data_IF_150723415720
#
_entry.id   IF_150723415720
#
_cell.length_a   1.000
_cell.length_b   1.000
_cell.length_c   1.000
_cell.angle_alpha   90.00
_cell.angle_beta   90.00
_cell.angle_gamma   90.00
#
_symmetry.space_group_name_H-M   'P 1'
#
loop_
_entity.id
_entity.type
_entity.pdbx_description
1 polymer ?
#
# COMPACT_ATOMS: atom_id res chain seq x y z
N UNK A 1 -21.50 1.72 7.56
CA UNK A 1 -20.18 1.61 7.21
C UNK A 1 -20.13 0.41 6.15
N UNK A 2 -19.19 0.98 4.87
CA UNK A 2 -18.73 -0.28 4.16
C UNK A 2 -18.17 -1.42 4.69
N UNK A 3 -17.91 -2.52 3.67
CA UNK A 3 -17.70 -3.92 4.01
C UNK A 3 -15.87 -3.84 4.15
N UNK A 4 -15.48 -2.62 3.19
CA UNK A 4 -13.90 -2.33 3.31
C UNK A 4 -13.93 -1.88 4.80
N UNK A 5 -14.45 -1.13 5.26
CA UNK A 5 -14.39 -0.01 6.57
C UNK A 5 -14.36 -1.08 8.04
N UNK A 6 -15.38 -2.41 7.78
CA UNK A 6 -15.15 -3.25 8.48
C UNK A 6 -14.56 -4.35 8.31
N UNK A 7 -13.88 -4.56 7.63
CA UNK A 7 -12.61 -5.47 7.37
C UNK A 7 -11.39 -4.81 7.89
N UNK A 8 -11.10 -3.65 7.65
CA UNK A 8 -10.41 -2.60 7.83
C UNK A 8 -10.13 -2.43 9.14
N UNK A 9 -11.34 -2.20 9.92
CA UNK A 9 -10.89 -1.94 11.62
C UNK A 9 -11.37 -3.31 11.92
N UNK A 10 -11.68 -4.92 11.94
CA UNK A 10 -11.60 -5.86 11.86
C UNK A 10 -9.54 -6.01 12.45
N UNK A 11 -8.70 -5.93 11.14
CA UNK A 11 -7.62 -6.34 10.66
C UNK A 11 -6.86 -5.04 11.79
N UNK A 12 -7.35 -3.84 12.36
CA UNK A 12 -6.96 -3.05 12.95
C UNK A 12 -6.71 -3.57 14.36
N UNK A 13 -7.89 -3.71 14.81
CA UNK A 13 -8.08 -4.65 16.23
C UNK A 13 -7.40 -5.89 16.28
N UNK A 14 -7.15 -6.53 15.43
CA UNK A 14 -6.14 -7.67 15.49
C UNK A 14 -4.69 -7.11 15.80
N UNK A 15 -4.48 -6.23 14.58
CA UNK A 15 -3.01 -5.45 15.11
C UNK A 15 -2.75 -5.71 16.24
N UNK A 16 -3.66 -4.54 16.87
CA UNK A 16 -3.45 -4.18 18.08
C UNK A 16 -3.36 -5.20 19.34
N UNK A 17 -4.40 -6.34 18.84
CA UNK A 17 -4.39 -7.39 19.83
C UNK A 17 -3.04 -7.93 19.67
N UNK A 18 -2.29 -8.12 19.02
CA UNK A 18 -0.96 -8.96 18.67
C UNK A 18 0.25 -8.38 19.34
N UNK A 19 0.13 -7.28 19.63
CA UNK A 19 0.67 -6.46 20.71
C UNK A 19 0.48 -5.96 21.95
N UNK A 20 -0.74 -6.47 22.40
CA UNK A 20 -0.92 -6.36 23.76
C UNK A 20 -1.67 -4.86 23.45
N UNK A 21 -1.90 -4.22 22.58
CA UNK A 21 -2.22 -2.85 22.59
C UNK A 21 -3.84 -2.60 22.03
N UNK A 22 -4.66 -3.63 23.00
CA UNK A 22 -6.22 -3.49 22.09
C UNK A 22 -6.99 -2.15 22.96
N UNK A 23 -6.67 -1.87 24.29
CA UNK A 23 -6.96 -0.44 24.51
C UNK A 23 -7.08 0.59 23.53
N UNK A 24 -5.84 0.81 22.48
CA UNK A 24 -6.00 1.97 21.81
C UNK A 24 -7.19 1.73 21.13
N UNK A 25 -7.41 0.57 20.37
CA UNK A 25 -8.76 0.49 19.61
C UNK A 25 -9.83 0.91 20.17
N UNK A 26 -10.03 0.49 21.26
CA UNK A 26 -11.21 1.33 22.38
C UNK A 26 -11.24 2.59 22.78
N UNK A 27 -10.25 3.10 22.93
CA UNK A 27 -9.96 5.06 23.39
C UNK A 27 -9.92 5.40 21.63
N UNK A 28 -9.91 4.77 20.58
CA UNK A 28 -9.97 5.50 19.20
C UNK A 28 -11.58 5.26 18.51
N UNK A 29 -12.09 4.11 19.28
CA UNK A 29 -13.84 3.91 18.85
C UNK A 29 -14.80 4.89 19.40
N UNK A 30 -14.49 6.11 20.10
CA UNK A 30 -15.61 6.50 20.81
C UNK A 30 -16.52 7.44 19.72
N UNK A 31 -16.62 7.48 18.44
CA UNK A 31 -17.25 8.18 17.68
C UNK A 31 -17.89 6.99 16.88
N UNK A 32 -19.03 6.99 16.42
CA UNK A 32 -19.40 5.87 15.64
C UNK A 32 -19.45 6.59 13.85
N UNK A 33 -19.11 7.50 13.79
CA UNK A 33 -19.11 7.82 12.22
C UNK A 33 -17.34 8.09 11.96
N UNK A 34 -16.86 6.71 11.31
CA UNK A 34 -15.23 7.12 10.96
C UNK A 34 -15.32 7.90 9.59
N UNK A 35 -15.06 9.19 9.79
CA UNK A 35 -14.22 10.61 8.43
C UNK A 35 -12.91 10.21 8.97
N UNK A 36 -12.52 11.39 8.34
CA UNK A 36 -11.03 11.60 8.16
C UNK A 36 -10.36 11.51 9.52
N UNK A 37 -11.59 12.62 10.46
CA UNK A 37 -11.13 13.10 11.34
C UNK A 37 -10.77 12.13 12.50
N UNK A 38 -11.63 11.37 12.62
CA UNK A 38 -11.74 9.39 12.82
C UNK A 38 -9.93 8.96 12.58
N UNK A 39 -9.58 9.18 11.67
CA UNK A 39 -8.30 8.46 11.06
C UNK A 39 -7.04 9.24 11.74
N UNK A 40 -7.07 10.50 11.61
CA UNK A 40 -6.33 11.71 12.54
C UNK A 40 -5.87 11.67 14.02
N UNK A 41 -7.22 11.45 14.23
CA UNK A 41 -7.19 11.20 16.13
C UNK A 41 -6.34 9.51 16.37
N UNK A 42 -6.54 8.16 15.26
CA UNK A 42 -6.34 7.33 15.12
C UNK A 42 -4.57 7.47 15.40
N UNK A 43 -4.20 8.12 14.10
CA UNK A 43 -2.81 8.78 13.98
C UNK A 43 -2.33 9.43 14.84
N UNK A 44 -2.61 10.40 15.34
CA UNK A 44 -2.17 10.79 16.75
C UNK A 44 -2.22 10.08 18.16
N UNK A 45 -2.94 9.13 18.28
CA UNK A 45 -2.89 8.19 19.52
C UNK A 45 -2.17 6.89 18.94
N UNK A 46 -1.58 6.31 17.95
CA UNK A 46 -0.92 5.65 17.76
C UNK A 46 0.70 5.98 17.63
N UNK A 47 0.65 7.21 17.06
CA UNK A 47 2.06 7.67 17.01
C UNK A 47 2.72 8.34 18.53
N UNK A 48 1.95 8.05 19.13
CA UNK A 48 2.06 9.04 20.99
C UNK A 48 2.52 7.66 21.80
N UNK A 49 1.81 6.82 21.34
CA UNK A 49 1.82 5.37 22.41
C UNK A 49 2.31 4.38 21.73
N UNK A 50 2.83 4.13 20.47
CA UNK A 50 3.65 2.82 20.07
C UNK A 50 5.11 3.12 19.27
N UNK A 51 5.57 2.32 19.59
CA UNK A 51 6.91 2.67 18.65
C UNK A 51 6.69 2.45 17.19
N UNK A 52 7.84 3.17 16.30
CA UNK A 52 7.73 3.42 14.42
C UNK A 52 7.19 1.53 14.18
N UNK A 53 8.36 0.54 14.65
CA UNK A 53 8.02 -0.91 13.94
C UNK A 53 7.11 -1.14 14.31
N UNK A 54 6.15 -1.03 15.65
CA UNK A 54 4.68 -1.68 15.79
C UNK A 54 3.62 -0.49 15.15
N UNK A 55 3.68 0.52 14.56
CA UNK A 55 2.86 1.30 13.91
C UNK A 55 2.61 0.84 12.36
N UNK A 56 3.97 0.44 12.28
CA UNK A 56 4.54 -0.24 10.88
C UNK A 56 3.98 -1.45 10.65
N UNK A 57 4.01 -2.44 11.72
CA UNK A 57 3.22 -3.71 11.46
C UNK A 57 1.42 -3.67 12.02
N UNK A 58 1.58 -2.92 12.92
CA UNK A 58 -0.24 -2.90 12.82
C UNK A 58 -1.01 -2.38 11.72
N UNK A 59 -0.10 -1.18 10.89
CA UNK A 59 -0.70 -0.30 9.85
C UNK A 59 -1.04 -1.66 8.60
N UNK A 60 0.56 -1.66 8.30
CA UNK A 60 0.64 -2.98 7.01
C UNK A 60 -0.38 -4.46 7.18
N UNK A 61 -0.67 -4.68 8.66
CA UNK A 61 -1.37 -5.39 9.27
C UNK A 61 -3.12 -5.23 8.47
N UNK A 62 -3.45 -3.97 7.91
CA UNK A 62 -4.54 -3.70 7.47
C UNK A 62 -5.05 -3.94 6.21
N UNK A 63 -3.79 -4.33 5.68
CA UNK A 63 -3.41 -4.07 4.26
C UNK A 63 -4.36 -5.08 3.14
N UNK A 64 -5.36 -4.81 2.32
CA UNK A 64 -5.54 -4.97 0.89
C UNK A 64 -4.90 -5.53 0.70
N UNK A 65 -4.85 -7.31 0.32
CA UNK A 65 -3.93 -8.37 -0.03
C UNK A 65 -3.89 -8.46 -1.48
N UNK A 66 -3.09 -9.12 -2.45
CA UNK A 66 -2.67 -9.79 -3.47
C UNK A 66 -3.50 -11.11 -3.74
N UNK A 67 -3.87 -11.49 -4.66
CA UNK A 67 -4.52 -12.40 -4.94
C UNK A 67 -3.57 -13.39 -4.78
N UNK A 68 -3.88 -14.77 -3.78
CA UNK A 68 -2.64 -15.25 -3.88
C UNK A 68 -2.30 -16.59 -4.99
N UNK A 69 -3.02 -16.66 -5.87
CA UNK A 69 -3.33 -17.96 -7.26
C UNK A 69 -1.77 -17.63 -7.83
N UNK A 70 -1.21 -16.12 -8.71
CA UNK A 70 0.01 -16.10 -8.75
C UNK A 70 0.89 -16.38 -8.19
N UNK A 71 0.66 -15.80 -6.90
CA UNK A 71 1.93 -15.93 -5.53
C UNK A 71 2.43 -17.05 -5.34
N UNK A 72 1.59 -18.04 -5.40
CA UNK A 72 1.90 -19.34 -5.80
C UNK A 72 3.03 -19.77 -6.23
N UNK A 73 2.54 -19.85 -7.67
CA UNK A 73 3.64 -20.39 -8.44
C UNK A 73 5.09 -19.45 -8.33
N UNK A 74 4.82 -18.36 -8.05
CA UNK A 74 6.58 -17.40 -8.17
C UNK A 74 7.20 -18.10 -6.62
N UNK A 75 6.29 -18.10 -5.30
CA UNK A 75 6.59 -19.01 -4.09
C UNK A 75 7.33 -20.21 -4.41
N UNK A 76 6.86 -21.30 -5.38
CA UNK A 76 7.86 -22.32 -5.26
C UNK A 76 8.58 -22.18 -6.54
N UNK A 77 8.80 -21.37 -7.62
CA UNK A 77 10.14 -20.86 -8.05
C UNK A 77 11.29 -20.30 -7.27
N UNK A 78 10.96 -19.53 -6.37
CA UNK A 78 11.71 -19.23 -5.20
C UNK A 78 12.44 -20.49 -4.43
N UNK A 79 11.33 -21.07 -3.90
CA UNK A 79 11.85 -22.46 -3.16
C UNK A 79 12.63 -23.74 -3.73
N UNK A 80 12.52 -23.41 -5.22
CA UNK A 80 13.70 -24.58 -5.82
C UNK A 80 14.62 -24.05 -6.29
N UNK A 81 14.85 -22.44 -6.75
CA UNK A 81 16.15 -22.04 -7.49
C UNK A 81 16.68 -21.16 -6.52
N UNK A 82 15.81 -20.03 -5.32
CA UNK A 82 16.35 -19.50 -4.52
C UNK A 82 16.91 -18.35 -5.46
N UNK A 83 16.31 -18.15 -6.76
CA UNK A 83 16.80 -16.49 -7.49
C UNK A 83 15.62 -15.34 -7.41
N UNK A 84 16.18 -14.56 -6.78
CA UNK A 84 15.40 -13.35 -6.44
C UNK A 84 15.18 -12.49 -8.00
N UNK A 85 16.05 -12.59 -8.66
CA UNK A 85 15.87 -11.96 -9.61
C UNK A 85 14.93 -12.42 -10.55
N UNK A 86 15.29 -13.91 -10.97
CA UNK A 86 14.17 -14.67 -11.71
C UNK A 86 12.68 -14.80 -11.03
N UNK A 87 12.45 -14.36 -10.00
CA UNK A 87 10.72 -14.29 -9.43
C UNK A 87 10.40 -13.04 -9.44
N UNK A 88 11.64 -11.75 -9.26
CA UNK A 88 10.98 -10.87 -9.42
C UNK A 88 11.16 -10.40 -11.03
N UNK A 89 11.48 -10.96 -11.94
CA UNK A 89 10.88 -11.01 -13.53
C UNK A 89 9.64 -11.32 -13.69
N UNK A 90 9.69 -12.69 -13.17
CA UNK A 90 8.55 -13.50 -13.60
C UNK A 90 6.80 -12.82 -12.85
N UNK A 91 7.48 -11.89 -11.40
CA UNK A 91 6.17 -11.01 -11.13
C UNK A 91 6.05 -9.75 -12.00
N UNK A 92 7.03 -9.08 -12.31
CA UNK A 92 7.20 -8.05 -13.58
C UNK A 92 6.31 -8.76 -15.01
N UNK A 93 6.55 -9.49 -15.61
CA UNK A 93 6.01 -10.08 -16.47
C UNK A 93 4.53 -10.24 -16.18
N UNK A 94 4.04 -10.67 -14.93
CA UNK A 94 2.61 -10.94 -14.53
C UNK A 94 1.84 -9.90 -14.58
N UNK A 95 2.51 -8.48 -13.75
CA UNK A 95 2.15 -7.47 -14.07
C UNK A 95 1.43 -6.95 -15.30
N UNK A 96 2.52 -6.92 -15.68
CA UNK A 96 2.62 -5.98 -17.20
C UNK A 96 1.85 -6.72 -17.99
N UNK A 97 1.46 -8.20 -18.15
CA UNK A 97 0.03 -8.66 -18.92
C UNK A 97 -1.08 -8.59 -18.23
N UNK A 98 -1.38 -8.65 -16.99
CA UNK A 98 -2.23 -8.29 -16.22
C UNK A 98 -2.78 -7.41 -16.40
N UNK A 99 -2.13 -5.74 -15.92
CA UNK A 99 -2.75 -4.62 -16.14
C UNK A 99 -3.49 -4.18 -17.58
N UNK A 100 -1.98 -4.81 -18.96
CA UNK A 100 -2.71 -4.37 -20.21
C UNK A 100 -4.40 -5.22 -20.11
N UNK A 101 -4.18 -5.75 -19.97
CA UNK A 101 -5.43 -6.70 -19.90
C UNK A 101 -6.64 -5.97 -18.65
N UNK A 102 -6.43 -6.06 -17.86
CA UNK A 102 -7.53 -5.76 -16.52
C UNK A 102 -7.59 -4.28 -17.10
N UNK A 103 -6.99 -3.05 -17.63
CA UNK A 103 -6.85 -2.19 -17.27
C UNK A 103 -6.96 -1.16 -18.73
N UNK A 104 -6.90 -2.15 -19.83
CA UNK A 104 -7.77 -1.48 -21.31
C UNK A 104 -6.73 -0.47 -21.26
N UNK A 105 -5.08 0.02 -21.12
CA UNK A 105 -4.34 0.80 -21.07
C UNK A 105 -3.86 0.87 -22.64
N UNK A 106 -3.87 2.27 -22.59
CA UNK A 106 -2.95 2.59 -24.23
C UNK A 106 -1.63 2.06 -24.01
N UNK A 107 -1.12 2.17 -25.30
CA UNK A 107 0.52 1.83 -25.09
C UNK A 107 1.57 2.89 -24.42
N UNK A 108 1.12 4.19 -24.41
CA UNK A 108 1.60 5.22 -24.02
C UNK A 108 1.46 5.25 -22.75
N UNK A 109 0.18 4.62 -21.73
CA UNK A 109 -0.17 5.06 -20.43
C UNK A 109 0.99 3.36 -20.07
N UNK A 110 0.78 2.53 -20.59
CA UNK A 110 1.78 1.37 -20.44
C UNK A 110 2.85 1.53 -20.29
N UNK A 111 3.52 2.50 -21.26
CA UNK A 111 4.76 3.15 -21.20
C UNK A 111 5.03 3.87 -20.39
N UNK A 112 4.39 4.94 -19.75
CA UNK A 112 4.41 5.57 -18.46
C UNK A 112 5.33 4.97 -17.49
N UNK A 113 4.10 3.82 -16.98
CA UNK A 113 3.86 2.84 -15.77
C UNK A 113 5.13 2.19 -15.96
N UNK A 114 5.70 1.80 -16.63
CA UNK A 114 7.08 1.00 -16.98
C UNK A 114 8.41 1.99 -16.88
N UNK A 115 8.25 3.19 -17.33
CA UNK A 115 9.24 4.07 -16.98
C UNK A 115 9.81 4.73 -15.65
N UNK A 116 8.66 4.50 -15.39
CA UNK A 116 8.38 5.14 -13.73
C UNK A 116 8.50 4.15 -12.36
N UNK A 117 9.20 2.65 -13.25
CA UNK A 117 8.99 1.33 -12.29
C UNK A 117 7.52 1.35 -11.62
N UNK A 118 6.24 1.88 -11.82
CA UNK A 118 5.38 1.95 -11.26
C UNK A 118 4.42 0.52 -11.11
N UNK A 119 4.29 -0.43 -10.33
CA UNK A 119 3.40 -1.72 -10.44
C UNK A 119 3.73 -2.49 -9.17
N UNK A 120 3.75 -3.62 -8.89
CA UNK A 120 3.32 -4.46 -7.92
C UNK A 120 5.01 -5.28 -7.67
N UNK A 121 5.64 -4.90 -8.83
CA UNK A 121 6.99 -5.77 -8.93
C UNK A 121 7.95 -4.93 -8.55
N UNK A 122 8.17 -3.54 -8.31
CA UNK A 122 9.13 -2.34 -8.36
C UNK A 122 9.95 -2.80 -8.75
N UNK A 123 11.23 -2.07 -9.03
CA UNK A 123 12.34 -1.69 -9.14
C UNK A 123 13.52 -2.96 -8.10
N UNK A 124 14.43 -4.16 -8.68
CA UNK A 124 15.07 -4.71 -7.96
C UNK A 124 16.29 -4.44 -8.14
N UNK A 125 16.89 -4.30 -6.76
CA UNK A 125 18.07 -3.22 -6.64
C UNK A 125 19.13 -4.45 -5.70
N UNK A 126 20.16 -5.31 -5.51
CA UNK A 126 20.62 -6.26 -4.89
C UNK A 126 19.39 -6.95 -4.01
N UNK A 127 19.07 -6.80 -2.99
CA UNK A 127 17.91 -7.26 -1.81
C UNK A 127 16.85 -6.22 -1.03
N UNK A 128 16.83 -5.28 -2.09
CA UNK A 128 15.78 -4.24 -1.92
C UNK A 128 15.26 -3.82 -3.06
N UNK A 129 13.74 -3.39 -2.79
CA UNK A 129 12.71 -2.98 -3.69
C UNK A 129 12.52 -1.87 -3.12
N UNK A 130 12.20 -1.13 -4.70
CA UNK A 130 11.31 0.01 -4.74
C UNK A 130 10.55 -0.02 -5.54
N UNK A 131 9.14 -0.22 -4.58
CA UNK A 131 7.63 -0.14 -5.84
C UNK A 131 7.35 1.18 -5.88
N UNK A 132 6.84 2.10 -6.85
CA UNK A 132 6.39 3.23 -6.98
C UNK A 132 5.01 2.72 -7.50
N UNK A 133 3.63 3.47 -6.45
CA UNK A 133 1.75 2.78 -6.53
C UNK A 133 2.01 3.12 -7.75
N UNK A 134 0.81 2.58 -9.46
CA UNK A 134 0.17 2.56 -9.82
C UNK A 134 -0.82 3.15 -9.18
N UNK A 135 -1.29 4.52 -10.30
CA UNK A 135 -2.76 5.27 -10.18
C UNK A 135 -4.14 4.22 -10.03
N UNK A 136 -5.17 4.46 -9.21
CA UNK A 136 -6.38 4.39 -8.64
C UNK A 136 -7.09 3.62 -10.35
N UNK A 137 -7.47 5.15 -10.62
CA UNK A 137 -8.08 5.20 -11.90
C UNK A 137 -7.50 5.98 -12.84
N UNK A 138 -6.97 5.43 -13.75
CA UNK A 138 -5.48 5.03 -14.60
C UNK A 138 -5.95 6.44 -15.54
N UNK A 139 -7.38 6.30 -16.31
CA UNK A 139 -7.90 7.10 -17.17
C UNK A 139 -7.91 8.16 -17.17
N UNK A 140 -8.41 8.43 -15.70
CA UNK A 140 -8.62 9.81 -15.61
C UNK A 140 -7.49 10.55 -14.65
N UNK A 141 -6.80 9.66 -13.81
CA UNK A 141 -5.44 10.66 -13.86
C UNK A 141 -4.57 10.90 -15.01
N UNK A 142 -4.78 10.27 -15.91
CA UNK A 142 -3.96 10.78 -17.37
C UNK A 142 -4.32 11.91 -18.21
N UNK A 143 -6.02 12.11 -18.34
CA UNK A 143 -6.64 13.14 -18.90
C UNK A 143 -6.69 14.14 -17.95
N UNK A 144 -6.22 14.40 -16.92
CA UNK A 144 -5.72 15.65 -16.27
C UNK A 144 -4.43 16.34 -15.62
N UNK A 145 -4.41 17.36 -15.59
CA UNK A 145 -2.90 18.08 -15.15
C UNK A 145 -3.13 18.76 -13.62
N UNK A 146 -4.17 18.94 -13.49
CA UNK A 146 -4.73 19.67 -12.27
C UNK A 146 -4.36 18.64 -11.10
N UNK A 147 -3.61 19.39 -10.55
CA UNK A 147 -2.64 18.44 -9.20
C UNK A 147 -3.47 17.74 -8.25
N UNK A 148 -4.47 18.71 -7.50
CA UNK A 148 -5.80 17.78 -6.53
C UNK A 148 -6.41 16.79 -7.51
N UNK A 149 -7.14 16.75 -8.52
CA UNK A 149 -7.57 15.93 -8.63
C UNK A 149 -6.71 14.81 -9.59
N UNK A 150 -5.57 14.69 -10.14
CA UNK A 150 -4.90 13.65 -9.65
C UNK A 150 -4.23 12.82 -9.03
N UNK A 151 -3.95 13.68 -7.84
CA UNK A 151 -3.87 12.87 -6.34
C UNK A 151 -5.51 12.42 -6.14
N UNK A 152 -6.43 12.59 -6.14
CA UNK A 152 -7.81 12.10 -5.77
C UNK A 152 -7.75 10.62 -6.77
N UNK A 153 -7.41 11.04 -8.20
CA UNK A 153 -7.69 9.52 -9.34
C UNK A 153 -6.10 8.75 -9.25
N UNK A 154 -5.09 9.44 -8.21
CA UNK A 154 -3.82 8.47 -7.96
C UNK A 154 -4.44 7.51 -6.40
N UNK A 155 -5.10 7.70 -5.76
CA UNK A 155 -4.99 7.37 -4.39
C UNK A 155 -5.92 6.14 -3.98
N UNK A 156 -5.88 4.95 -4.07
CA UNK A 156 -6.47 3.98 -3.85
C UNK A 156 -7.38 3.57 -2.33
N UNK A 157 -6.92 4.59 -1.49
CA UNK A 157 -7.52 4.69 -0.39
C UNK A 157 -8.74 5.39 -0.17
N UNK A 158 -10.40 5.14 -0.15
CA UNK A 158 -11.54 5.82 -0.10
C UNK A 158 -11.51 6.73 0.71
N UNK A 159 -10.89 6.60 2.19
CA UNK A 159 -10.61 7.65 3.15
C UNK A 159 -9.91 8.75 3.13
N UNK A 160 -8.44 8.20 2.42
CA UNK A 160 -7.69 9.29 2.40
C UNK A 160 -7.54 9.76 0.79
N UNK A 161 -7.94 9.42 -0.33
CA UNK A 161 -8.14 10.17 -1.99
C UNK A 161 -9.27 11.62 -1.52
N UNK A 162 -10.31 10.96 -0.31
CA UNK A 162 -11.53 12.75 -0.39
C UNK A 162 -10.83 13.51 0.30
N UNK A 163 -9.52 13.06 1.70
CA UNK A 163 -8.72 14.18 1.77
C UNK A 163 -8.08 14.54 1.44
N UNK A 164 -7.61 14.24 0.62
CA UNK A 164 -6.51 15.05 -0.21
C UNK A 164 -6.61 16.24 -1.42
N UNK A 165 -7.67 16.18 -1.30
CA UNK A 165 -8.90 17.61 -2.26
C UNK A 165 -8.66 18.76 -1.10
N UNK A 166 -8.43 19.12 0.24
CA UNK A 166 -8.06 19.84 0.95
C UNK A 166 -7.13 19.75 1.76
N UNK A 167 -6.11 20.59 1.19
CA UNK A 167 -5.11 20.97 1.99
C UNK A 167 -4.77 21.33 2.91
N UNK A 168 -5.76 21.63 4.00
CA UNK A 168 -5.49 21.22 5.60
C UNK A 168 -5.90 20.17 6.31
N UNK A 169 -5.83 18.91 5.33
CA UNK A 169 -5.97 18.08 6.44
C UNK A 169 -5.16 16.95 6.60
N UNK A 170 -4.21 16.85 7.30
CA UNK A 170 -3.06 16.33 7.91
C UNK A 170 -3.16 14.84 8.54
N UNK A 171 -3.62 14.19 8.09
CA UNK A 171 -3.33 12.42 8.20
C UNK A 171 -1.75 12.53 7.95
N UNK A 172 -0.99 11.51 9.09
CA UNK A 172 0.30 11.05 9.23
C UNK A 172 0.73 9.80 8.40
N UNK A 173 1.40 10.06 7.40
CA UNK A 173 1.60 9.21 6.53
C UNK A 173 2.46 7.60 6.91
N UNK A 174 1.93 7.82 8.35
CA UNK A 174 2.37 6.24 9.23
C UNK A 174 0.68 6.09 8.84
N UNK A 175 -0.27 6.27 8.26
CA UNK A 175 -1.66 5.60 7.72
C UNK A 175 -1.43 4.64 6.59
N UNK A 176 -0.67 5.25 5.99
CA UNK A 176 -0.14 4.61 4.23
C UNK A 176 0.59 3.43 4.45
N UNK A 177 0.93 3.07 6.06
CA UNK A 177 1.88 1.49 5.93
C UNK A 177 0.89 0.34 5.74
N UNK A 178 -0.82 0.45 5.74
CA UNK A 178 -2.03 -0.12 5.34
C UNK A 178 -1.78 -0.38 4.00
N UNK A 179 -1.40 0.72 3.03
CA UNK A 179 -0.70 0.46 1.42
C UNK A 179 0.46 -0.56 1.50
N UNK A 180 1.83 0.06 2.19
CA UNK A 180 2.91 -0.79 2.19
C UNK A 180 2.70 -2.29 2.71
N UNK A 181 1.56 -2.52 3.64
CA UNK A 181 0.91 -3.71 3.95
C UNK A 181 1.10 -4.73 2.50
N UNK A 182 0.23 -4.51 1.53
CA UNK A 182 0.15 -4.95 0.56
C UNK A 182 1.46 -5.72 -0.02
N UNK A 183 2.72 -5.33 -0.59
CA UNK A 183 3.77 -5.36 -0.38
C UNK A 183 4.53 -5.86 -0.01
N UNK A 184 4.32 -5.67 1.53
CA UNK A 184 4.91 -6.72 2.42
C UNK A 184 4.49 -8.15 2.41
N UNK A 185 2.91 -8.42 1.92
CA UNK A 185 2.31 -9.49 2.03
C UNK A 185 2.91 -10.13 0.73
N UNK A 186 3.40 -9.36 -0.22
CA UNK A 186 3.91 -10.10 -1.68
C UNK A 186 4.79 -10.79 -1.38
N UNK A 187 5.89 -10.02 -1.06
CA UNK A 187 6.88 -10.61 -0.91
C UNK A 187 7.57 -11.56 0.26
N UNK A 188 6.72 -11.71 1.46
CA UNK A 188 6.72 -12.78 2.53
C UNK A 188 5.78 -13.57 2.26
N UNK A 189 5.56 -13.61 1.14
CA UNK A 189 4.46 -15.37 0.53
C UNK A 189 5.81 -15.70 0.04
N UNK A 190 6.20 -14.97 -1.11
CA UNK A 190 7.02 -15.44 -2.04
C UNK A 190 8.54 -16.23 -1.24
N UNK A 191 8.71 -15.49 -0.32
CA UNK A 191 10.38 -15.61 0.29
C UNK A 191 9.93 -16.58 1.54
N UNK A 192 9.02 -16.54 1.97
CA UNK A 192 8.33 -17.28 3.10
C UNK A 192 9.53 -17.05 4.27
N UNK A 193 9.21 -15.88 4.73
CA UNK A 193 9.83 -14.98 5.98
C UNK A 193 9.85 -13.88 5.78
N UNK A 194 9.92 -12.67 7.29
CA UNK A 194 9.50 -11.53 6.84
C UNK A 194 10.23 -10.95 6.32
N UNK A 195 9.58 -9.56 5.77
CA UNK A 195 10.19 -8.56 4.82
C UNK A 195 10.13 -7.14 5.90
N UNK A 196 10.73 -6.08 5.56
CA UNK A 196 10.93 -5.07 6.17
C UNK A 196 10.30 -3.91 4.70
N UNK A 197 9.39 -3.09 5.12
CA UNK A 197 8.78 -1.97 4.53
C UNK A 197 8.91 -0.57 4.97
N UNK A 198 9.01 0.70 4.14
CA UNK A 198 9.33 1.76 4.61
C UNK A 198 8.76 2.99 3.68
N UNK A 199 8.24 3.50 4.17
CA UNK A 199 7.36 4.76 2.86
C UNK A 199 8.14 6.04 2.68
N UNK A 200 8.86 6.22 1.56
CA UNK A 200 10.03 7.09 1.57
C UNK A 200 9.71 7.64 0.46
N UNK A 201 8.04 8.10 0.01
CA UNK A 201 7.30 9.30 -0.68
C UNK A 201 5.94 8.83 -0.62
N UNK A 202 5.00 9.63 -0.29
CA UNK A 202 3.77 9.83 0.19
C UNK A 202 2.87 11.14 -0.35
N UNK A 203 2.10 10.95 -1.34
CA UNK A 203 1.09 11.78 -1.16
C UNK A 203 0.81 12.87 -0.17
N UNK A 204 0.63 12.10 1.39
CA UNK A 204 0.42 12.80 2.25
C UNK A 204 1.27 13.79 2.82
N UNK A 205 3.10 13.68 2.39
CA UNK A 205 3.48 14.81 2.69
C UNK A 205 3.78 15.74 1.31
N UNK A 206 3.03 15.81 -0.10
CA UNK A 206 3.44 16.28 -0.51
C UNK A 206 3.81 15.64 -2.02
N UNK A 207 4.37 14.15 -2.01
CA UNK A 207 4.98 14.08 -3.16
C UNK A 207 4.21 14.00 -4.21
N UNK A 208 4.77 13.64 -5.07
CA UNK A 208 3.59 13.40 -6.87
C UNK A 208 3.51 11.64 -6.46
N UNK A 209 3.89 10.91 -6.05
CA UNK A 209 4.03 9.61 -6.08
C UNK A 209 3.93 8.70 -4.68
N UNK A 210 3.43 7.43 -4.41
CA UNK A 210 3.76 7.15 -3.31
C UNK A 210 4.86 5.76 -3.40
N UNK A 211 5.62 5.74 -2.55
CA UNK A 211 7.01 4.77 -3.11
C UNK A 211 7.75 4.59 -2.02
N UNK A 212 7.18 2.79 -1.82
CA UNK A 212 7.98 1.92 -0.79
C UNK A 212 9.17 1.20 -1.26
N UNK A 213 9.91 1.34 -0.56
CA UNK A 213 11.05 0.62 0.07
C UNK A 213 10.58 -0.93 0.59
N UNK A 214 10.86 -2.71 0.35
CA UNK A 214 10.62 -3.18 0.83
C UNK A 214 12.49 -3.93 0.83
N UNK A 215 12.79 -4.16 2.20
CA UNK A 215 14.39 -5.04 2.63
C UNK A 215 14.00 -6.14 2.90
N UNK A 216 14.45 -7.31 1.17
CA UNK A 216 13.82 -8.63 1.46
C UNK A 216 14.69 -9.24 2.45
#
# INVERSE_FOLDING_TARGET
MSDFEKQWLHKLKIGLQKIGREDLFEKASRSHQENIEWSERLMILLNSELKEDEIIDVMSGCACLAPKDYLKTLREEYTKTRDLKQVHQLLQQYFEKSITTYKNLSEDQLKYITDHDMGMAGKLEGNTLTAVKIPKDFHEYFQTDDPVIKRYHYCHCPRIREALKDEDKPIDKNYCYCGAGFYRDIWEFILQRPVKVRIVESLLQGDEHCKIKIYL
#
